data_IF_625467091395
#
_entry.id   IF_625467091395
#
_cell.length_a   1.000
_cell.length_b   1.000
_cell.length_c   1.000
_cell.angle_alpha   90.00
_cell.angle_beta   90.00
_cell.angle_gamma   90.00
#
_symmetry.space_group_name_H-M   'P 1'
#
loop_
_entity.id
_entity.type
_entity.pdbx_description
1 polymer ?
#
# COMPACT_ATOMS: atom_id res chain seq x y z
N UNK A 1 -14.95 -0.64 27.51
CA UNK A 1 -13.43 -0.45 27.45
C UNK A 1 -13.39 0.29 25.53
N UNK A 2 -12.21 1.41 25.79
CA UNK A 2 -11.85 2.05 24.66
C UNK A 2 -12.48 1.99 23.39
N UNK A 3 -12.22 0.49 22.77
CA UNK A 3 -12.76 0.36 21.75
C UNK A 3 -14.78 0.39 21.27
N UNK A 4 -15.37 0.00 22.52
CA UNK A 4 -16.75 -0.18 22.16
C UNK A 4 -17.15 2.08 22.33
N UNK A 5 -16.68 2.53 22.72
CA UNK A 5 -16.47 4.00 22.55
C UNK A 5 -16.24 4.78 21.38
N UNK A 6 -15.92 4.19 20.58
CA UNK A 6 -15.49 4.79 19.23
C UNK A 6 -16.55 4.10 18.35
N UNK A 7 -17.00 5.23 17.10
CA UNK A 7 -16.91 4.33 16.42
C UNK A 7 -16.73 4.79 14.99
N UNK A 8 -16.99 3.77 13.70
CA UNK A 8 -16.25 3.85 12.43
C UNK A 8 -17.02 4.07 11.28
N UNK A 9 -16.40 4.33 10.16
CA UNK A 9 -16.87 3.82 8.71
C UNK A 9 -16.30 3.62 7.84
N UNK A 10 -16.26 2.60 6.91
CA UNK A 10 -15.02 2.35 6.19
C UNK A 10 -15.64 2.96 4.79
N UNK A 11 -14.61 4.00 4.61
CA UNK A 11 -14.24 4.99 3.02
C UNK A 11 -14.07 4.22 2.15
N UNK A 12 -13.50 3.28 2.04
CA UNK A 12 -12.45 2.80 0.56
C UNK A 12 -11.91 1.40 1.11
N UNK A 13 -12.42 0.29 -0.11
CA UNK A 13 -11.50 -0.79 0.23
C UNK A 13 -10.52 -1.04 -0.91
N UNK A 14 -8.96 -1.24 -0.53
CA UNK A 14 -8.25 -1.91 -1.66
C UNK A 14 -6.99 -2.90 -1.33
N UNK A 15 -6.19 -2.81 -2.08
CA UNK A 15 -5.54 -4.35 -2.38
C UNK A 15 -4.30 -3.58 -2.33
N UNK A 16 -3.22 -3.79 -2.14
CA UNK A 16 -1.63 -3.56 -2.14
C UNK A 16 -0.80 -4.95 -3.38
N UNK A 17 -0.66 -3.68 -4.19
CA UNK A 17 0.05 -3.88 -5.37
C UNK A 17 1.26 -3.48 -5.61
N UNK A 18 2.54 -4.41 -6.61
CA UNK A 18 3.50 -4.28 -6.56
C UNK A 18 4.01 -2.78 -7.27
N UNK A 19 5.21 -2.42 -6.56
CA UNK A 19 5.38 -1.34 -7.08
C UNK A 19 7.51 -1.49 -7.17
N UNK A 20 7.33 -1.35 -8.64
CA UNK A 20 8.77 -1.90 -8.90
C UNK A 20 8.89 -0.03 -9.84
N UNK A 21 10.58 -0.55 -9.85
CA UNK A 21 11.46 0.82 -10.64
C UNK A 21 11.07 -0.02 -12.46
N UNK A 22 11.08 1.18 -12.72
CA UNK A 22 10.51 1.03 -14.24
C UNK A 22 11.93 0.40 -15.60
N UNK A 23 12.74 0.14 -14.44
CA UNK A 23 14.19 -0.87 -15.14
C UNK A 23 14.01 -2.20 -15.16
N UNK A 24 12.85 -2.32 -13.60
CA UNK A 24 13.20 -3.95 -13.23
C UNK A 24 12.66 -4.98 -14.20
N UNK A 25 13.06 -6.38 -14.42
CA UNK A 25 12.81 -6.68 -15.25
C UNK A 25 11.47 -7.49 -15.31
N UNK A 26 10.70 -7.30 -14.11
CA UNK A 26 9.32 -7.70 -14.43
C UNK A 26 8.29 -6.50 -14.38
N UNK A 27 8.98 -5.25 -14.77
CA UNK A 27 8.20 -3.78 -14.96
C UNK A 27 7.32 -4.04 -16.38
N UNK A 28 7.57 -4.56 -17.44
CA UNK A 28 7.02 -5.02 -18.60
C UNK A 28 5.51 -5.92 -18.60
N UNK A 29 5.87 -6.54 -17.38
CA UNK A 29 4.07 -7.18 -17.46
C UNK A 29 3.10 -6.59 -17.02
N UNK A 30 2.17 -6.96 -17.44
CA UNK A 30 0.87 -6.39 -17.04
C UNK A 30 0.30 -7.13 -15.49
N UNK A 31 0.88 -7.87 -15.11
CA UNK A 31 0.80 -8.75 -13.45
C UNK A 31 1.77 -9.18 -13.51
N UNK A 32 1.80 -9.12 -11.88
CA UNK A 32 3.11 -9.83 -11.27
C UNK A 32 2.84 -10.77 -10.24
N UNK A 33 3.21 -12.21 -10.56
CA UNK A 33 3.09 -13.39 -9.76
C UNK A 33 3.56 -13.46 -8.64
N UNK A 34 3.38 -13.88 -7.00
CA UNK A 34 4.21 -13.95 -6.10
C UNK A 34 5.55 -14.97 -6.32
N UNK A 35 5.85 -16.08 -7.31
CA UNK A 35 6.81 -16.55 -7.48
C UNK A 35 7.63 -16.15 -8.45
N UNK A 36 7.30 -14.59 -9.02
CA UNK A 36 8.23 -14.01 -9.46
C UNK A 36 8.58 -13.44 -9.27
N UNK A 37 8.52 -12.99 -7.53
CA UNK A 37 9.34 -12.02 -6.94
C UNK A 37 10.40 -12.97 -5.91
N UNK A 38 10.48 -13.77 -5.87
CA UNK A 38 11.42 -14.58 -4.69
C UNK A 38 12.47 -14.03 -4.95
N UNK A 39 13.34 -13.93 -6.01
CA UNK A 39 14.67 -14.02 -6.50
C UNK A 39 14.85 -12.12 -6.08
N UNK A 40 14.19 -11.56 -5.98
CA UNK A 40 13.72 -10.35 -5.70
C UNK A 40 14.14 -9.49 -4.47
N UNK A 41 14.69 -8.81 -3.90
CA UNK A 41 14.41 -8.51 -2.49
C UNK A 41 13.80 -7.00 -2.09
N UNK A 42 12.67 -7.54 -1.48
CA UNK A 42 11.43 -6.30 -0.92
C UNK A 42 12.32 -5.14 0.04
N UNK A 43 11.76 -4.22 -0.23
CA UNK A 43 11.34 -3.42 0.87
C UNK A 43 10.40 -3.45 1.49
N UNK A 44 10.73 -3.52 3.10
CA UNK A 44 8.85 -3.42 3.98
C UNK A 44 9.06 -2.47 4.82
N UNK A 45 7.65 -1.30 4.90
CA UNK A 45 7.70 -0.46 5.63
C UNK A 45 7.61 -0.58 7.10
N UNK A 46 8.19 -0.46 8.11
CA UNK A 46 8.01 -0.74 9.15
C UNK A 46 6.94 -1.51 10.18
N UNK A 47 5.92 -0.56 9.70
CA UNK A 47 4.83 -0.55 10.12
C UNK A 47 3.73 -2.04 9.89
N UNK A 48 4.52 -2.54 8.80
CA UNK A 48 3.63 -3.16 8.15
C UNK A 48 4.27 -4.76 8.62
N UNK A 49 5.21 -4.92 10.05
CA UNK A 49 5.72 -6.36 10.61
C UNK A 49 4.39 -7.09 10.76
N UNK A 50 3.57 -6.41 11.55
CA UNK A 50 2.23 -6.73 12.06
C UNK A 50 1.31 -7.25 10.68
N UNK A 51 1.19 -6.80 9.82
CA UNK A 51 0.56 -6.72 8.92
C UNK A 51 0.84 -7.69 6.89
N UNK A 52 2.10 -7.40 7.46
CA UNK A 52 3.35 -8.15 6.22
C UNK A 52 2.84 -9.95 6.13
N UNK A 53 2.28 -10.40 7.32
CA UNK A 53 1.94 -11.82 7.44
C UNK A 53 0.64 -11.86 6.65
N UNK A 54 -0.30 -11.26 6.34
CA UNK A 54 -2.06 -11.14 5.85
C UNK A 54 -1.56 -10.82 4.27
N UNK A 55 -0.26 -10.24 3.99
CA UNK A 55 0.31 -10.54 2.03
C UNK A 55 0.82 -11.79 2.56
N UNK A 56 1.27 -11.95 0.61
CA UNK A 56 1.86 -13.19 -0.01
C UNK A 56 2.76 -12.90 0.58
N UNK A 57 3.24 -14.04 1.36
CA UNK A 57 4.30 -14.64 2.33
C UNK A 57 5.72 -15.11 1.07
N UNK A 58 6.20 -13.84 0.84
CA UNK A 58 7.52 -14.71 -0.32
C UNK A 58 8.87 -14.60 0.35
N UNK A 59 9.40 -15.61 -0.06
CA UNK A 59 10.45 -16.56 0.39
C UNK A 59 11.58 -15.36 -0.29
N UNK A 60 11.72 -14.06 -0.16
CA UNK A 60 12.66 -13.40 -0.56
C UNK A 60 13.65 -12.53 0.81
N UNK A 61 14.53 -12.16 0.37
CA UNK A 61 15.04 -11.28 0.86
C UNK A 61 14.61 -9.54 1.51
N UNK A 62 14.26 -9.59 2.36
CA UNK A 62 13.38 -8.40 3.15
C UNK A 62 14.19 -7.44 4.06
N UNK A 63 14.15 -6.04 3.50
CA UNK A 63 15.05 -5.04 4.19
C UNK A 63 14.11 -4.06 4.46
N UNK A 64 13.94 -4.09 6.03
CA UNK A 64 12.89 -3.04 6.62
C UNK A 64 13.24 -1.39 6.77
N UNK A 65 12.35 -0.86 6.55
CA UNK A 65 12.39 0.82 6.51
C UNK A 65 11.49 1.54 7.48
N UNK A 66 11.75 2.77 7.99
CA UNK A 66 11.07 3.15 8.89
C UNK A 66 9.78 4.19 8.46
N UNK A 67 9.70 4.73 7.40
CA UNK A 67 9.12 5.32 6.54
C UNK A 67 8.69 5.55 4.95
N UNK A 68 8.10 5.85 4.53
CA UNK A 68 7.72 5.99 3.21
C UNK A 68 9.01 6.44 1.89
N UNK A 69 9.66 7.41 2.34
CA UNK A 69 10.58 8.22 1.52
C UNK A 69 11.70 7.02 1.91
N UNK A 70 12.07 6.41 2.74
CA UNK A 70 13.22 5.44 3.01
C UNK A 70 12.90 4.30 1.79
N UNK A 71 12.30 3.86 1.94
CA UNK A 71 11.22 2.76 0.72
C UNK A 71 11.80 3.40 -0.36
N UNK A 72 11.06 4.30 -0.78
CA UNK A 72 11.19 4.65 -2.09
C UNK A 72 12.66 5.27 -2.72
N UNK A 73 13.47 5.56 -1.47
CA UNK A 73 14.97 5.41 -1.77
C UNK A 73 15.86 4.72 -1.99
N UNK A 74 15.40 3.41 -0.79
CA UNK A 74 15.89 1.90 -0.94
C UNK A 74 15.79 1.45 -2.68
N UNK A 75 14.60 1.76 -2.82
CA UNK A 75 13.87 1.35 -4.19
C UNK A 75 15.13 1.60 -5.18
N UNK A 76 15.11 2.93 -5.63
CA UNK A 76 16.07 3.83 -6.09
C UNK A 76 17.17 3.22 -6.35
N UNK A 77 17.71 2.88 -4.71
CA UNK A 77 19.22 2.63 -5.05
C UNK A 77 19.74 1.05 -4.97
N UNK A 78 18.73 0.44 -4.84
CA UNK A 78 18.74 -1.40 -4.61
C UNK A 78 18.36 -2.04 -5.75
N UNK A 79 19.23 -2.20 -6.91
CA UNK A 79 18.66 -3.12 -8.01
C UNK A 79 17.67 -4.40 -7.55
N UNK A 80 17.44 -4.62 -8.84
CA UNK A 80 15.83 -5.63 -8.54
C UNK A 80 15.03 -5.94 -7.04
N UNK A 81 15.28 -4.30 -6.70
CA UNK A 81 14.23 -4.11 -5.25
C UNK A 81 12.80 -3.66 -5.66
N UNK A 82 12.01 -4.32 -4.98
CA UNK A 82 10.25 -4.13 -5.21
C UNK A 82 9.61 -3.62 -3.72
N UNK A 83 8.46 -3.34 -3.55
CA UNK A 83 7.72 -2.96 -2.45
C UNK A 83 6.47 -3.41 -2.70
N UNK A 84 5.50 -3.84 -1.97
CA UNK A 84 4.02 -3.24 -1.93
C UNK A 84 3.69 -2.16 -1.03
N UNK A 85 2.69 -1.73 -2.20
CA UNK A 85 1.72 -0.42 -1.60
C UNK A 85 0.33 -0.37 -2.12
N UNK A 86 -0.91 0.07 -1.69
CA UNK A 86 -1.98 0.51 -2.49
C UNK A 86 -1.72 1.67 -3.21
N UNK A 87 -2.31 1.43 -4.33
CA UNK A 87 -2.22 1.93 -5.39
C UNK A 87 -1.95 3.59 -5.56
N UNK A 88 -0.41 3.80 -6.23
CA UNK A 88 -0.40 5.25 -5.79
C UNK A 88 -0.90 6.17 -7.46
N UNK A 89 -0.80 7.68 -7.04
CA UNK A 89 -1.23 7.90 -8.33
C UNK A 89 0.00 7.94 -8.93
N UNK A 90 -0.68 7.86 -10.52
CA UNK A 90 0.26 7.67 -11.48
C UNK A 90 1.49 9.33 -11.41
N UNK A 91 1.29 10.46 -11.41
CA UNK A 91 2.10 11.49 -10.81
C UNK A 91 2.86 11.12 -10.19
N UNK A 92 3.28 10.37 -8.97
CA UNK A 92 3.98 10.13 -8.13
C UNK A 92 4.98 8.68 -8.45
N UNK A 93 4.85 7.67 -9.26
CA UNK A 93 4.81 6.44 -9.63
C UNK A 93 6.22 7.32 -10.71
N UNK A 94 5.56 8.17 -11.72
CA UNK A 94 6.47 8.81 -13.09
C UNK A 94 7.72 9.96 -12.31
N UNK A 95 7.32 10.55 -11.50
CA UNK A 95 8.38 11.26 -10.88
C UNK A 95 9.46 10.52 -9.89
N UNK A 96 9.38 9.41 -9.81
CA UNK A 96 10.41 8.27 -9.05
C UNK A 96 10.73 7.61 -9.83
N UNK A 97 10.18 7.31 -11.38
CA UNK A 97 11.12 6.11 -12.13
C UNK A 97 10.43 4.94 -12.04
N UNK A 98 8.92 4.86 -11.22
CA UNK A 98 8.61 3.70 -11.10
C UNK A 98 7.11 3.48 -11.54
N UNK A 99 6.72 1.80 -11.75
CA UNK A 99 5.91 1.36 -12.39
C UNK A 99 5.07 0.37 -11.29
N UNK A 100 3.70 0.63 -11.19
CA UNK A 100 2.85 -0.56 -10.24
C UNK A 100 1.88 -1.61 -11.14
N UNK A 101 1.77 -2.49 -10.60
CA UNK A 101 1.27 -3.91 -11.30
C UNK A 101 0.77 -4.59 -9.92
N UNK A 102 -0.14 -5.39 -10.43
CA UNK A 102 -1.31 -6.10 -9.68
C UNK A 102 -0.62 -7.64 -9.46
N UNK A 103 -0.76 -7.90 -8.36
CA UNK A 103 -0.56 -9.23 -8.47
C UNK A 103 -1.64 -9.87 -7.75
N UNK A 104 -2.40 -10.57 -9.08
CA UNK A 104 -3.79 -11.72 -9.02
C UNK A 104 -3.88 -12.44 -7.45
N UNK A 105 -2.41 -12.99 -7.28
CA UNK A 105 -2.18 -13.84 -6.03
C UNK A 105 -2.31 -13.26 -4.83
N UNK A 106 -2.51 -12.07 -4.68
CA UNK A 106 -2.26 -11.33 -3.45
C UNK A 106 -4.26 -11.58 -2.92
N UNK A 107 -4.77 -12.03 -2.25
CA UNK A 107 -6.06 -11.89 -2.11
C UNK A 107 -6.43 -10.90 -0.71
N UNK A 108 -5.76 -10.38 -0.18
CA UNK A 108 -5.96 -9.41 1.09
C UNK A 108 -6.74 -8.11 0.80
N UNK A 109 -7.42 -7.88 1.69
CA UNK A 109 -8.26 -6.54 1.27
C UNK A 109 -8.27 -6.05 2.79
N UNK A 110 -7.61 -4.51 2.44
CA UNK A 110 -7.41 -3.64 3.17
C UNK A 110 -8.65 -2.30 3.41
N UNK A 111 -9.02 -2.04 4.35
CA UNK A 111 -10.28 -0.79 4.52
C UNK A 111 -9.65 0.16 5.08
N UNK A 112 -10.03 1.37 4.47
CA UNK A 112 -9.99 2.80 5.35
C UNK A 112 -10.88 3.11 5.80
N UNK A 113 -10.41 3.62 6.93
CA UNK A 113 -12.08 3.85 8.24
C UNK A 113 -11.77 5.32 8.54
N UNK A 114 -13.27 6.29 8.31
CA UNK A 114 -12.81 7.15 9.71
C UNK A 114 -13.62 6.41 10.75
N UNK A 115 -12.21 7.11 12.20
CA UNK A 115 -12.68 6.05 13.43
C UNK A 115 -12.79 7.84 14.46
N UNK A 116 -14.16 7.28 14.38
CA UNK A 116 -14.60 9.00 15.43
C UNK A 116 -15.15 8.66 17.04
N UNK A 117 -14.87 9.30 17.83
CA UNK A 117 -15.57 9.67 19.01
C UNK A 117 -17.15 9.65 19.11
N UNK A 118 -17.89 8.96 19.85
CA UNK A 118 -19.48 8.29 19.48
C UNK A 118 -19.84 9.78 19.89
N UNK A 119 -19.44 10.97 20.62
CA UNK A 119 -20.00 12.46 21.27
C UNK A 119 -19.51 13.39 19.93
N UNK A 120 -18.45 13.28 19.08
CA UNK A 120 -17.99 14.03 18.23
C UNK A 120 -18.99 14.07 16.92
N UNK A 121 -19.33 15.16 16.52
CA UNK A 121 -20.25 15.73 15.34
C UNK A 121 -19.00 16.56 14.75
N UNK A 122 -19.13 15.65 13.16
CA UNK A 122 -18.12 16.12 11.89
C UNK A 122 -18.83 17.65 12.06
N UNK A 123 -18.08 18.65 11.60
CA UNK A 123 -18.54 19.91 10.88
C UNK A 123 -18.07 19.55 9.44
N UNK A 124 -19.16 20.49 8.44
CA UNK A 124 -19.44 20.52 7.49
C UNK A 124 -18.46 19.64 6.30
N UNK A 125 -17.11 20.29 6.67
CA UNK A 125 -16.25 20.05 5.98
C UNK A 125 -15.34 18.98 5.72
N UNK A 126 -15.16 18.57 7.40
CA UNK A 126 -15.26 17.11 7.70
C UNK A 126 -15.49 16.13 6.53
N UNK A 127 -17.32 16.15 6.81
CA UNK A 127 -18.19 15.60 6.53
C UNK A 127 -18.01 15.50 4.36
N UNK A 128 -17.92 16.66 4.38
CA UNK A 128 -17.73 16.83 2.58
C UNK A 128 -16.26 15.90 2.46
N UNK A 129 -15.11 15.93 3.36
CA UNK A 129 -13.82 15.47 2.83
C UNK A 129 -14.49 14.13 2.54
N UNK A 130 -15.00 13.69 3.95
CA UNK A 130 -15.12 12.38 3.60
C UNK A 130 -15.89 11.36 2.86
N UNK A 131 -17.03 12.02 2.88
CA UNK A 131 -17.33 11.99 1.27
C UNK A 131 -17.28 11.98 0.00
N UNK A 132 -16.47 13.16 -0.38
CA UNK A 132 -15.29 13.16 -1.44
C UNK A 132 -14.02 12.08 -1.67
N UNK A 133 -13.70 11.46 -0.50
CA UNK A 133 -12.82 9.78 -0.35
C UNK A 133 -13.91 8.94 -0.97
N UNK A 134 -14.85 9.03 -0.14
CA UNK A 134 -15.96 7.65 -0.44
C UNK A 134 -16.36 8.06 -2.20
N UNK A 135 -16.23 8.42 -2.80
CA UNK A 135 -16.14 8.84 -3.96
C UNK A 135 -15.92 8.49 -5.34
N UNK A 136 -14.55 9.01 -4.71
CA UNK A 136 -13.75 8.86 -5.55
C UNK A 136 -12.65 8.03 -4.94
N UNK A 137 -12.44 7.22 -4.07
CA UNK A 137 -11.35 6.07 -3.67
C UNK A 137 -12.27 4.79 -3.13
N UNK A 138 -13.04 4.62 -3.79
CA UNK A 138 -14.45 3.24 -3.69
C UNK A 138 -13.85 2.45 -4.98
#
# INVERSE_FOLDING_TARGET
TAQRELSFQIMSKYRYSVVLPQDHPLAEQASVRASELEPYPEIVHGDNLRTHSRQQNIACRKIYTVDRMAQLTMLESLPGAYMWAPVLPERYLRQWGLVQRPCPDNQTVYHNAVILHPRYVMTEIESGYVQHIMQHCS
#
